data_IF_204830688646
#
_entry.id   IF_204830688646
#
_cell.length_a   1.000
_cell.length_b   1.000
_cell.length_c   1.000
_cell.angle_alpha   90.00
_cell.angle_beta   90.00
_cell.angle_gamma   90.00
#
_symmetry.space_group_name_H-M   'P 1'
#
loop_
_entity.id
_entity.type
_entity.pdbx_description
1 polymer ?
#
# COMPACT_ATOMS: atom_id res chain seq x y z
N UNK A 1 -16.95 31.74 10.28
CA UNK A 1 -17.50 31.17 8.96
C UNK A 1 -16.57 30.13 8.99
N UNK A 2 -17.19 28.65 9.33
CA UNK A 2 -16.50 27.54 9.06
C UNK A 2 -16.64 27.14 7.79
N UNK A 3 -15.20 27.40 7.00
CA UNK A 3 -15.11 26.69 5.60
C UNK A 3 -15.29 25.33 5.80
N UNK A 4 -15.95 24.47 6.15
CA UNK A 4 -16.23 22.99 5.85
C UNK A 4 -15.94 22.17 4.19
N UNK A 5 -14.50 22.57 4.38
CA UNK A 5 -13.95 21.62 2.95
C UNK A 5 -14.47 19.98 2.99
N UNK A 6 -15.65 19.85 1.70
CA UNK A 6 -15.71 18.62 1.83
C UNK A 6 -14.61 17.48 2.17
N UNK A 7 -15.08 16.61 2.96
CA UNK A 7 -13.75 15.08 2.74
C UNK A 7 -14.14 14.45 0.89
N UNK A 8 -12.84 14.03 0.72
CA UNK A 8 -12.74 13.24 -0.31
C UNK A 8 -13.85 12.98 -1.02
N UNK A 9 -14.38 12.69 -2.00
CA UNK A 9 -15.95 12.40 -2.48
C UNK A 9 -15.80 10.41 -2.58
N UNK A 10 -14.10 10.53 -3.24
CA UNK A 10 -14.36 9.16 -3.66
C UNK A 10 -14.63 8.10 -2.59
N UNK A 11 -14.04 8.83 -1.20
CA UNK A 11 -13.96 7.94 -0.29
C UNK A 11 -15.03 8.63 1.00
N UNK A 12 -15.89 9.53 0.70
CA UNK A 12 -16.52 10.31 1.64
C UNK A 12 -17.58 9.17 2.80
N UNK A 13 -17.90 8.11 2.38
CA UNK A 13 -19.08 7.17 3.16
C UNK A 13 -17.83 6.11 3.50
N UNK A 14 -16.45 6.34 3.85
CA UNK A 14 -15.94 4.84 4.31
C UNK A 14 -15.29 5.30 5.69
N UNK A 15 -14.44 4.80 6.23
CA UNK A 15 -13.74 4.68 7.46
C UNK A 15 -12.15 5.61 6.73
N UNK A 16 -12.02 5.72 5.74
CA UNK A 16 -10.91 6.20 4.77
C UNK A 16 -10.94 7.58 4.51
N UNK A 17 -12.53 8.43 5.06
CA UNK A 17 -12.45 9.85 4.57
C UNK A 17 -11.71 10.82 4.95
N UNK A 18 -11.41 11.71 4.34
CA UNK A 18 -10.00 12.74 4.76
C UNK A 18 -10.86 14.27 3.74
N UNK A 19 -10.25 15.19 4.78
CA UNK A 19 -9.99 16.52 3.78
C UNK A 19 -8.86 16.82 3.37
N UNK A 20 -8.87 16.93 2.04
CA UNK A 20 -7.76 16.54 0.80
C UNK A 20 -6.99 17.97 1.30
N UNK A 21 -5.52 17.49 1.14
CA UNK A 21 -4.44 18.74 1.18
C UNK A 21 -4.19 19.60 0.25
N UNK A 22 -4.76 20.95 0.65
CA UNK A 22 -4.47 21.86 -0.26
C UNK A 22 -2.90 22.16 -0.94
N UNK A 23 -2.98 22.56 -2.47
CA UNK A 23 -2.01 22.32 -2.76
C UNK A 23 -1.79 24.33 -3.25
N UNK A 24 -0.53 24.35 -3.23
CA UNK A 24 0.38 25.66 -3.43
C UNK A 24 0.20 25.96 -4.90
N UNK A 25 0.59 24.84 -5.48
CA UNK A 25 0.14 25.17 -6.88
C UNK A 25 -0.72 24.22 -7.84
N UNK A 26 -1.94 24.47 -8.04
CA UNK A 26 -2.83 23.76 -9.15
C UNK A 26 -1.81 23.24 -10.01
N UNK A 27 -1.88 21.96 -10.37
CA UNK A 27 -1.00 21.39 -11.22
C UNK A 27 -2.14 20.18 -11.92
N UNK A 28 -2.31 19.74 -12.77
CA UNK A 28 -2.98 19.44 -13.35
C UNK A 28 -2.70 17.93 -13.18
N UNK A 29 -1.04 17.49 -13.35
CA UNK A 29 -0.32 16.17 -12.78
C UNK A 29 -0.30 15.99 -11.70
N UNK A 30 -0.82 16.90 -10.91
CA UNK A 30 -0.23 16.81 -9.19
C UNK A 30 -0.83 16.43 -8.41
N UNK A 31 -0.91 16.68 -6.83
CA UNK A 31 -1.28 16.04 -5.97
C UNK A 31 -3.05 16.50 -5.45
N UNK A 32 -3.80 16.54 -6.76
CA UNK A 32 -5.00 17.07 -6.76
C UNK A 32 -5.76 16.03 -5.43
N UNK A 33 -6.95 16.18 -5.07
CA UNK A 33 -7.88 16.30 -4.34
C UNK A 33 -8.35 15.11 -4.27
N UNK A 34 -8.10 14.17 -6.34
CA UNK A 34 -9.14 13.48 -6.61
C UNK A 34 -7.13 12.39 -6.41
N UNK A 35 -5.90 12.69 -7.26
CA UNK A 35 -4.82 11.64 -6.71
C UNK A 35 -5.11 10.99 -5.43
N UNK A 36 -5.25 12.27 -4.39
CA UNK A 36 -5.05 11.78 -3.16
C UNK A 36 -6.31 10.95 -2.87
N UNK A 37 -7.15 10.97 -2.69
CA UNK A 37 -8.35 9.55 -2.80
C UNK A 37 -7.81 8.66 -3.31
N UNK A 38 -7.38 8.57 -4.53
CA UNK A 38 -6.84 7.41 -5.40
C UNK A 38 -5.77 6.77 -4.72
N UNK A 39 -4.63 7.15 -4.22
CA UNK A 39 -3.93 6.83 -3.48
C UNK A 39 -4.23 6.28 -2.40
N UNK A 40 -4.92 7.03 -1.82
CA UNK A 40 -5.23 6.04 -0.23
C UNK A 40 -6.04 5.10 -0.45
N UNK A 41 -6.77 4.89 -1.30
CA UNK A 41 -7.56 3.71 -2.03
C UNK A 41 -6.51 2.89 -2.64
N UNK A 42 -5.82 3.28 -3.83
CA UNK A 42 -4.34 2.39 -3.46
C UNK A 42 -3.59 1.98 -2.35
N UNK A 43 -3.54 2.66 -1.78
CA UNK A 43 -2.35 2.54 -0.35
C UNK A 43 -3.43 1.05 0.71
N UNK A 44 -5.07 1.11 0.70
CA UNK A 44 -5.18 0.19 1.37
C UNK A 44 -5.60 -0.76 0.16
N UNK A 45 -5.26 -0.74 -1.22
CA UNK A 45 -5.76 -2.01 -1.96
C UNK A 45 -3.95 -3.01 -1.47
N UNK A 46 -3.67 -2.06 -1.49
CA UNK A 46 -2.14 -2.77 -1.94
C UNK A 46 -0.81 -2.55 -0.10
N UNK A 47 -1.28 -2.30 0.94
CA UNK A 47 -0.50 -2.24 1.62
C UNK A 47 0.91 -1.41 1.58
N UNK A 48 1.54 -0.95 0.33
CA UNK A 48 2.70 -0.83 -0.41
C UNK A 48 3.11 0.86 -0.31
N UNK A 49 3.33 2.20 0.43
CA UNK A 49 3.39 3.01 -0.38
C UNK A 49 3.74 3.10 -1.62
N UNK A 50 4.97 2.52 -2.04
CA UNK A 50 5.61 2.83 -3.11
C UNK A 50 4.74 2.25 -4.50
N UNK A 51 3.92 1.37 -4.12
CA UNK A 51 3.25 0.76 -5.42
C UNK A 51 2.08 1.56 -5.07
N UNK A 52 1.63 1.83 -3.91
CA UNK A 52 0.06 2.86 -4.48
C UNK A 52 0.70 4.15 -5.11
N UNK A 53 1.72 4.52 -4.46
CA UNK A 53 2.33 6.51 -5.21
C UNK A 53 2.10 5.79 -6.64
N UNK A 54 3.16 5.09 -6.97
CA UNK A 54 3.23 4.42 -8.55
C UNK A 54 2.07 4.28 -9.27
N UNK A 55 0.91 3.78 -8.78
CA UNK A 55 -0.50 3.43 -9.01
C UNK A 55 -1.30 4.91 -9.54
N UNK A 56 -0.99 5.94 -9.22
CA UNK A 56 -1.74 7.30 -9.02
C UNK A 56 -0.47 8.29 -10.17
N UNK A 57 0.31 7.48 -10.53
CA UNK A 57 1.72 8.65 -10.99
C UNK A 57 2.04 9.33 -10.33
N UNK A 58 2.57 9.20 -8.72
CA UNK A 58 3.17 9.88 -7.96
C UNK A 58 4.74 9.06 -7.93
N UNK A 59 5.50 9.61 -7.14
CA UNK A 59 6.67 9.44 -6.34
C UNK A 59 6.37 9.43 -4.80
N UNK A 60 7.33 7.99 -4.07
CA UNK A 60 7.12 7.53 -2.65
C UNK A 60 7.27 9.12 -2.35
N UNK A 61 8.81 9.56 -2.01
CA UNK A 61 9.31 10.40 -1.92
C UNK A 61 7.82 11.92 -1.69
N UNK A 62 7.36 11.88 -2.65
CA UNK A 62 6.34 13.02 -2.93
C UNK A 62 5.07 13.04 -2.08
N UNK A 63 4.46 11.31 -1.50
CA UNK A 63 3.55 11.24 -1.02
C UNK A 63 3.91 11.13 0.49
N UNK A 64 4.84 10.89 1.41
CA UNK A 64 5.21 11.52 2.41
C UNK A 64 5.58 12.93 1.94
N UNK A 65 6.47 13.98 1.54
CA UNK A 65 6.29 15.28 1.68
C UNK A 65 4.72 15.89 1.63
N UNK A 66 3.99 15.26 1.31
CA UNK A 66 2.48 15.45 1.58
C UNK A 66 1.63 15.36 2.61
N UNK A 67 2.34 14.39 3.52
CA UNK A 67 1.62 13.99 4.37
C UNK A 67 2.26 14.62 5.99
N UNK A 68 3.29 14.85 5.56
CA UNK A 68 4.25 15.94 6.26
C UNK A 68 3.86 16.83 6.40
N UNK A 69 2.82 17.64 5.63
CA UNK A 69 2.54 19.07 5.74
C UNK A 69 1.60 19.59 7.40
N UNK A 70 1.42 20.48 7.56
CA UNK A 70 0.46 20.83 8.74
C UNK A 70 -0.89 20.68 8.39
N UNK A 71 -1.35 20.86 7.24
CA UNK A 71 -2.74 20.77 6.98
C UNK A 71 -3.09 19.17 6.31
N UNK A 72 -2.24 18.37 6.51
CA UNK A 72 -2.35 17.24 6.30
C UNK A 72 -2.96 15.84 7.25
N UNK A 73 -3.17 16.41 8.52
CA UNK A 73 -3.43 15.58 9.61
C UNK A 73 -4.64 14.21 9.62
N UNK A 74 -5.66 15.06 8.94
CA UNK A 74 -6.87 14.12 8.31
C UNK A 74 -6.39 13.20 7.12
N UNK A 75 -5.46 13.73 6.13
CA UNK A 75 -4.59 12.98 5.01
C UNK A 75 -3.48 11.50 5.91
N UNK A 76 -3.52 11.93 6.96
CA UNK A 76 -2.49 11.38 7.36
C UNK A 76 -3.23 10.13 7.93
N UNK A 77 -4.07 10.40 9.22
CA UNK A 77 -5.14 9.43 9.46
C UNK A 77 -5.46 8.03 8.54
N UNK A 78 -6.01 9.10 7.38
CA UNK A 78 -6.46 7.90 6.96
C UNK A 78 -5.55 6.92 5.56
N UNK A 79 -4.63 7.76 5.87
CA UNK A 79 -3.24 6.97 5.05
C UNK A 79 -2.93 5.28 6.40
N UNK A 80 -3.24 6.28 8.08
CA UNK A 80 -2.48 5.40 8.80
C UNK A 80 -3.04 4.02 8.71
N UNK A 81 -4.84 4.42 8.30
CA UNK A 81 -5.76 2.91 8.53
C UNK A 81 -5.81 2.44 7.54
N UNK A 82 -5.53 3.34 5.79
CA UNK A 82 -5.03 2.40 4.62
C UNK A 82 -4.52 1.71 4.56
N UNK A 83 -2.67 1.90 5.46
CA UNK A 83 -1.85 1.11 4.90
C UNK A 83 -1.78 -0.05 6.37
N UNK A 84 -2.73 0.11 7.89
CA UNK A 84 -2.74 -0.77 8.53
C UNK A 84 -4.12 -1.81 7.32
N UNK A 85 -5.17 -1.45 7.19
CA UNK A 85 -6.19 -2.69 5.81
C UNK A 85 -5.59 -3.48 5.07
N UNK A 86 -4.70 -2.59 4.08
CA UNK A 86 -3.76 -2.76 2.96
C UNK A 86 -2.83 -4.37 3.44
N UNK A 87 -2.04 -3.88 4.69
CA UNK A 87 -0.82 -4.60 5.37
C UNK A 87 -1.43 -6.11 5.51
N UNK A 88 -2.56 -6.06 6.48
CA UNK A 88 -3.53 -6.70 7.03
C UNK A 88 -3.94 -7.93 5.56
N UNK A 89 -4.58 -7.43 4.69
CA UNK A 89 -4.69 -8.08 3.52
C UNK A 89 -3.50 -8.71 2.91
N UNK A 90 -2.78 -7.97 2.57
CA UNK A 90 -1.59 -8.62 1.86
C UNK A 90 -1.04 -10.17 2.73
N UNK A 91 -1.20 -9.79 4.02
CA UNK A 91 -0.56 -10.80 5.21
C UNK A 91 -1.55 -12.15 5.11
N UNK A 92 -2.90 -11.49 4.92
CA UNK A 92 -4.15 -13.05 4.86
C UNK A 92 -3.66 -13.40 3.38
N UNK A 93 -3.95 -12.80 1.99
CA UNK A 93 -2.99 -13.71 0.94
C UNK A 93 -1.92 -14.24 1.13
N UNK A 94 -0.43 -13.94 1.85
CA UNK A 94 0.42 -14.58 2.08
C UNK A 94 0.35 -15.85 2.61
N UNK A 95 -0.84 -15.68 3.93
CA UNK A 95 -0.68 -17.08 4.69
C UNK A 95 -1.71 -18.00 4.26
N UNK A 96 -2.67 -17.57 3.25
CA UNK A 96 -3.21 -18.41 2.63
C UNK A 96 -2.31 -19.38 1.45
N UNK A 97 -1.75 -18.52 0.84
CA UNK A 97 -0.65 -18.99 -0.51
C UNK A 97 0.56 -19.88 0.37
N UNK A 98 0.82 -19.59 1.56
CA UNK A 98 1.97 -20.70 2.11
C UNK A 98 1.11 -21.67 2.95
N UNK A 99 -0.43 -21.74 3.08
CA UNK A 99 -0.77 -22.77 3.40
C UNK A 99 -1.04 -23.61 2.95
N UNK A 100 -2.10 -23.14 1.81
CA UNK A 100 -2.57 -23.79 0.69
C UNK A 100 -1.92 -23.85 -0.36
N UNK A 101 -0.67 -23.63 -0.33
CA UNK A 101 -0.01 -23.48 -1.58
C UNK A 101 -0.15 -22.47 -2.79
N UNK A 102 0.38 -22.66 -3.94
CA UNK A 102 0.01 -21.74 -5.00
C UNK A 102 0.65 -22.74 -6.63
N UNK A 103 -0.15 -22.94 -6.96
CA UNK A 103 -0.06 -23.43 -8.46
C UNK A 103 1.46 -22.82 -9.13
N UNK A 104 2.14 -23.29 -9.83
CA UNK A 104 3.23 -22.33 -10.86
C UNK A 104 2.98 -23.28 -11.91
N UNK A 105 2.60 -22.71 -12.89
CA UNK A 105 3.40 -22.78 -14.40
C UNK A 105 4.29 -22.23 -14.62
N UNK A 106 5.05 -23.46 -15.09
CA UNK A 106 6.44 -22.76 -15.59
C UNK A 106 7.00 -23.17 -17.18
N UNK A 107 6.70 -22.34 -18.64
CA UNK A 107 7.01 -22.30 -19.90
C UNK A 107 8.27 -22.36 -20.08
N UNK A 108 8.55 -23.32 -20.34
CA UNK A 108 10.28 -23.62 -20.78
C UNK A 108 10.59 -23.56 -22.14
N UNK A 109 11.98 -22.96 -22.35
CA UNK A 109 12.42 -23.02 -23.57
C UNK A 109 11.72 -24.34 -24.28
N UNK A 110 10.92 -24.16 -25.45
CA UNK A 110 10.66 -24.88 -26.65
C UNK A 110 9.69 -25.68 -26.35
N UNK A 111 8.52 -24.63 -25.47
CA UNK A 111 7.01 -25.01 -25.18
C UNK A 111 6.52 -26.12 -24.32
N UNK A 112 7.64 -26.31 -23.53
CA UNK A 112 7.51 -27.79 -22.38
C UNK A 112 6.58 -26.95 -21.60
N UNK A 113 5.75 -27.71 -20.61
CA UNK A 113 5.10 -26.63 -19.86
C UNK A 113 5.41 -27.48 -18.13
N UNK A 114 6.03 -26.66 -17.29
CA UNK A 114 5.67 -27.84 -16.15
C UNK A 114 5.01 -27.06 -15.15
N UNK A 115 4.27 -28.34 -14.52
CA UNK A 115 3.19 -27.79 -13.43
C UNK A 115 3.23 -28.51 -12.24
N UNK A 116 4.09 -27.63 -11.13
CA UNK A 116 4.12 -28.08 -9.71
C UNK A 116 3.46 -27.17 -8.87
N UNK A 117 2.91 -28.00 -7.99
CA UNK A 117 2.13 -27.47 -6.58
C UNK A 117 3.19 -27.37 -5.40
N UNK A 118 2.72 -26.40 -4.48
CA UNK A 118 3.17 -26.01 -3.17
C UNK A 118 3.18 -24.69 -2.35
N UNK A 119 3.81 -24.83 -1.37
CA UNK A 119 4.17 -22.98 -0.65
C UNK A 119 4.56 -22.23 -1.41
N UNK A 120 3.88 -21.22 -1.74
CA UNK A 120 4.68 -19.92 -1.87
C UNK A 120 5.93 -19.72 -1.70
N UNK A 121 6.90 -20.33 -2.19
CA UNK A 121 7.84 -20.24 -1.38
C UNK A 121 8.67 -18.48 -1.19
N UNK A 122 8.16 -17.74 -2.22
CA UNK A 122 8.46 -16.16 -1.88
C UNK A 122 8.08 -15.91 -0.80
N UNK A 123 6.82 -16.42 -0.96
CA UNK A 123 6.43 -15.43 0.67
C UNK A 123 6.79 -16.03 1.68
N UNK A 124 6.97 -17.92 1.89
CA UNK A 124 7.70 -18.55 3.20
C UNK A 124 8.98 -17.77 3.72
N UNK A 125 10.22 -17.57 2.50
CA UNK A 125 11.17 -17.10 2.06
C UNK A 125 11.21 -15.69 2.59
N UNK A 126 10.37 -14.68 2.41
CA UNK A 126 10.21 -13.78 2.74
C UNK A 126 9.89 -13.71 4.46
N UNK A 127 8.78 -14.29 5.08
CA UNK A 127 8.61 -14.54 6.48
C UNK A 127 9.62 -14.89 7.61
N UNK A 128 10.75 -16.05 6.85
CA UNK A 128 12.11 -16.73 7.09
C UNK A 128 12.85 -15.61 7.02
N UNK A 129 12.77 -14.21 6.14
CA UNK A 129 13.75 -13.20 6.64
C UNK A 129 13.92 -12.28 7.68
N UNK A 130 12.11 -12.15 7.63
CA UNK A 130 12.11 -11.02 8.87
C UNK A 130 11.72 -11.59 10.12
N UNK A 131 12.13 -12.82 10.56
CA UNK A 131 12.31 -13.60 11.99
C UNK A 131 14.07 -13.37 11.68
N UNK A 132 15.00 -13.23 10.94
CA UNK A 132 16.54 -13.01 10.82
C UNK A 132 16.40 -12.14 11.21
N UNK A 133 16.02 -10.68 10.82
CA UNK A 133 15.55 -9.48 11.15
C UNK A 133 15.70 -8.94 12.73
N UNK A 134 14.38 -9.76 13.25
CA UNK A 134 13.96 -9.37 14.42
C UNK A 134 15.28 -9.81 15.54
N UNK A 135 15.50 -10.95 14.89
CA UNK A 135 16.53 -11.73 16.07
C UNK A 135 17.81 -11.21 16.12
N UNK A 136 18.10 -10.87 14.81
CA UNK A 136 19.80 -10.59 14.71
C UNK A 136 19.59 -8.72 15.86
N UNK A 137 18.32 -8.33 15.61
CA UNK A 137 18.27 -6.81 16.48
C UNK A 137 18.29 -7.14 18.10
N UNK A 138 18.30 -8.54 18.67
CA UNK A 138 17.92 -8.77 20.03
C UNK A 138 19.52 -9.59 20.79
N UNK A 139 20.65 -10.29 19.81
CA UNK A 139 21.74 -10.63 20.03
C UNK A 139 22.49 -9.60 20.37
N UNK A 140 22.95 -7.77 19.91
CA UNK A 140 23.99 -7.34 20.24
C UNK A 140 23.97 -6.46 21.91
N UNK A 141 22.99 -7.30 22.88
CA UNK A 141 23.56 -6.30 24.33
C UNK A 141 23.80 -7.53 24.81
#
# INVERSE_FOLDING_TARGET
MEHSTPPAPLLADTCLAFTPVAQQRNRADGWTPETQANFIRALEAMGSVGKAARAVGMGRASAYRLRERPEAASFAAAWDRAIFMGRTHQFSIAMDRALNGVTIVRVLKGGAIDVSGGPDMAVVNAALREDAFAKATKETE
#
